data_IF_059043690236
#
_entry.id   IF_059043690236
#
_cell.length_a   1.000
_cell.length_b   1.000
_cell.length_c   1.000
_cell.angle_alpha   90.00
_cell.angle_beta   90.00
_cell.angle_gamma   90.00
#
_symmetry.space_group_name_H-M   'P 1'
#
loop_
_entity.id
_entity.type
_entity.pdbx_description
1 polymer ?
#
# COMPACT_ATOMS: atom_id res chain seq x y z
N UNK A 1 -49.73 30.82 -38.14
CA UNK A 1 -49.83 29.93 -37.26
C UNK A 1 -49.72 28.58 -38.37
N UNK A 2 -48.26 28.36 -37.93
CA UNK A 2 -47.83 27.32 -38.74
C UNK A 2 -47.11 26.29 -37.79
N UNK A 3 -48.28 24.97 -38.31
CA UNK A 3 -48.16 23.76 -37.55
C UNK A 3 -46.45 22.76 -37.41
N UNK A 4 -45.99 22.94 -35.99
CA UNK A 4 -44.33 21.89 -36.26
C UNK A 4 -44.93 20.77 -35.95
N UNK A 5 -44.90 19.55 -36.54
CA UNK A 5 -44.59 18.68 -36.00
C UNK A 5 -43.66 17.49 -35.35
N UNK A 6 -43.88 17.00 -34.14
CA UNK A 6 -42.69 16.60 -33.70
C UNK A 6 -42.37 15.43 -34.19
N UNK A 7 -41.02 15.30 -33.76
CA UNK A 7 -40.05 14.51 -34.13
C UNK A 7 -39.59 13.74 -32.78
N UNK A 8 -40.04 12.46 -32.23
CA UNK A 8 -39.75 12.05 -31.37
C UNK A 8 -38.43 11.34 -31.69
N UNK A 9 -37.49 11.42 -31.19
CA UNK A 9 -36.10 10.88 -31.42
C UNK A 9 -36.02 9.51 -30.72
N UNK A 10 -36.23 8.25 -30.88
CA UNK A 10 -36.41 7.08 -30.32
C UNK A 10 -34.47 6.54 -29.87
N UNK A 11 -34.15 6.72 -29.33
CA UNK A 11 -32.64 6.70 -29.01
C UNK A 11 -32.71 5.29 -28.49
N UNK A 12 -32.11 4.09 -28.88
CA UNK A 12 -32.52 3.06 -29.04
C UNK A 12 -30.66 2.56 -28.31
N UNK A 13 -30.97 2.11 -26.83
CA UNK A 13 -29.75 1.95 -26.62
C UNK A 13 -29.49 0.65 -26.61
N UNK A 14 -28.15 0.05 -27.56
CA UNK A 14 -27.81 -1.23 -27.15
C UNK A 14 -26.61 -1.38 -26.28
N UNK A 15 -27.13 -2.58 -25.64
CA UNK A 15 -26.71 -3.05 -24.73
C UNK A 15 -25.31 -3.95 -25.46
N UNK A 16 -24.36 -3.05 -25.06
CA UNK A 16 -23.40 -4.25 -25.55
C UNK A 16 -23.13 -5.53 -24.44
N UNK A 17 -23.38 -6.97 -24.38
CA UNK A 17 -23.36 -8.16 -23.35
C UNK A 17 -21.67 -8.47 -23.87
N UNK A 18 -20.70 -7.95 -23.22
CA UNK A 18 -19.31 -8.86 -23.01
C UNK A 18 -19.90 -9.67 -22.52
N UNK A 19 -19.87 -11.15 -23.38
CA UNK A 19 -19.29 -12.49 -23.61
C UNK A 19 -18.13 -12.97 -23.14
N UNK A 20 -17.63 -13.36 -21.55
CA UNK A 20 -16.68 -13.89 -21.20
C UNK A 20 -16.24 -15.16 -22.19
N UNK A 21 -15.41 -15.07 -22.93
CA UNK A 21 -14.99 -16.68 -23.61
C UNK A 21 -14.59 -17.21 -22.47
N UNK A 22 -15.22 -18.07 -22.09
CA UNK A 22 -14.63 -19.69 -21.32
C UNK A 22 -13.41 -20.28 -22.20
N UNK A 23 -12.62 -19.57 -22.24
CA UNK A 23 -11.47 -20.77 -22.73
C UNK A 23 -11.29 -22.07 -22.13
N UNK A 24 -11.97 -23.11 -22.28
CA UNK A 24 -12.13 -24.54 -21.69
C UNK A 24 -10.69 -25.28 -21.90
N UNK A 25 -9.75 -24.88 -22.57
CA UNK A 25 -9.14 -25.70 -23.16
C UNK A 25 -7.33 -24.75 -23.16
N UNK A 26 -6.76 -24.63 -22.28
CA UNK A 26 -5.38 -24.08 -22.11
C UNK A 26 -4.45 -24.99 -20.87
N UNK A 27 -3.95 -26.12 -21.43
CA UNK A 27 -3.27 -26.69 -20.22
C UNK A 27 -1.84 -25.74 -20.48
N UNK A 28 -1.96 -24.29 -20.26
CA UNK A 28 -1.06 -23.89 -19.38
C UNK A 28 0.10 -24.43 -18.65
N UNK A 29 1.45 -24.41 -19.32
CA UNK A 29 2.28 -25.26 -18.79
C UNK A 29 2.21 -24.27 -16.89
N UNK A 30 2.28 -25.14 -16.08
CA UNK A 30 2.32 -24.01 -14.98
C UNK A 30 3.88 -23.59 -14.62
N UNK A 31 3.69 -22.49 -15.15
CA UNK A 31 5.32 -21.47 -14.51
C UNK A 31 5.96 -22.17 -13.08
N UNK A 32 6.88 -22.57 -13.28
CA UNK A 32 8.10 -23.02 -12.21
C UNK A 32 8.00 -21.63 -11.44
N UNK A 33 7.17 -21.63 -10.57
CA UNK A 33 6.87 -20.00 -9.70
C UNK A 33 8.25 -20.37 -8.92
N UNK A 34 9.08 -19.20 -9.16
CA UNK A 34 10.00 -19.28 -8.35
C UNK A 34 9.62 -19.08 -6.62
N UNK A 35 10.21 -19.85 -6.30
CA UNK A 35 9.74 -19.63 -4.67
C UNK A 35 9.94 -18.20 -3.85
N UNK A 36 9.45 -17.73 -3.32
CA UNK A 36 9.50 -16.68 -2.67
C UNK A 36 11.58 -16.75 -2.08
N UNK A 37 11.64 -15.30 -2.74
CA UNK A 37 13.17 -15.04 -2.70
C UNK A 37 14.16 -15.65 -3.77
N UNK A 38 14.28 -15.72 -4.65
CA UNK A 38 14.82 -16.23 -6.07
C UNK A 38 14.81 -14.73 -6.78
N UNK A 39 16.55 -14.73 -7.36
CA UNK A 39 16.44 -13.85 -8.53
C UNK A 39 15.50 -13.09 -9.29
N UNK A 40 14.82 -12.27 -9.15
CA UNK A 40 13.90 -11.58 -10.33
C UNK A 40 14.32 -11.72 -12.07
N UNK A 41 13.81 -12.76 -12.47
CA UNK A 41 13.88 -12.84 -13.99
C UNK A 41 12.58 -11.85 -14.73
N UNK A 42 13.49 -10.87 -15.61
CA UNK A 42 12.72 -10.11 -16.30
C UNK A 42 11.74 -10.97 -17.30
N UNK A 43 10.46 -11.04 -17.62
CA UNK A 43 9.77 -11.90 -19.01
C UNK A 43 10.29 -10.61 -20.03
N UNK A 44 9.98 -11.73 -21.33
CA UNK A 44 9.27 -10.34 -22.56
C UNK A 44 8.47 -9.53 -22.27
N UNK A 45 7.79 -9.54 -21.46
CA UNK A 45 6.61 -7.87 -21.54
C UNK A 45 6.39 -7.34 -20.00
N UNK A 46 7.45 -7.45 -19.54
CA UNK A 46 8.27 -6.81 -18.30
C UNK A 46 9.06 -5.56 -18.93
N UNK A 47 8.08 -4.76 -19.14
CA UNK A 47 8.88 -3.17 -19.58
C UNK A 47 8.57 -2.66 -18.41
N UNK A 48 10.24 -1.58 -18.29
CA UNK A 48 10.41 -0.45 -17.15
C UNK A 48 9.53 0.58 -17.93
N UNK A 49 8.91 1.28 -16.97
CA UNK A 49 8.33 2.50 -17.38
C UNK A 49 8.84 3.51 -16.81
N UNK A 50 9.87 3.80 -15.82
CA UNK A 50 10.60 5.19 -14.84
C UNK A 50 12.02 4.60 -15.01
N UNK A 51 13.00 5.27 -14.99
CA UNK A 51 14.46 5.01 -14.36
C UNK A 51 14.78 4.24 -12.84
N UNK A 52 15.59 3.72 -12.96
CA UNK A 52 15.61 3.16 -11.82
C UNK A 52 16.22 4.49 -10.77
N UNK A 53 15.19 4.23 -9.43
CA UNK A 53 15.77 5.75 -8.36
C UNK A 53 17.37 6.08 -8.02
N UNK A 54 17.64 7.33 -7.97
CA UNK A 54 18.96 7.57 -7.81
C UNK A 54 19.57 6.80 -6.64
N UNK A 55 20.95 6.17 -6.79
CA UNK A 55 21.64 4.85 -5.85
C UNK A 55 21.62 5.90 -4.01
N UNK A 56 21.77 7.58 -3.84
CA UNK A 56 22.01 8.01 -3.25
C UNK A 56 20.14 8.76 -2.39
N UNK A 57 19.11 8.01 -3.31
CA UNK A 57 18.09 8.91 -3.12
C UNK A 57 17.80 8.18 -1.46
N UNK A 58 18.14 7.51 -0.54
CA UNK A 58 17.93 7.38 0.80
C UNK A 58 19.30 7.80 1.81
N UNK A 59 20.44 8.10 1.54
CA UNK A 59 21.59 8.70 1.91
C UNK A 59 20.96 9.89 2.54
N UNK A 60 21.17 9.99 3.41
CA UNK A 60 21.30 11.11 4.61
C UNK A 60 21.90 12.53 4.25
N UNK A 61 20.85 13.18 4.25
CA UNK A 61 21.61 14.69 3.68
C UNK A 61 21.39 15.60 5.40
N UNK A 62 22.54 15.91 5.15
CA UNK A 62 22.57 17.13 6.34
C UNK A 62 22.27 18.53 6.60
N UNK A 63 21.85 18.68 5.38
CA UNK A 63 21.36 19.80 4.87
C UNK A 63 19.61 19.80 4.44
N UNK A 64 19.28 18.82 4.87
CA UNK A 64 17.56 18.95 4.53
C UNK A 64 17.28 18.34 6.08
N UNK A 65 15.76 19.21 6.31
CA UNK A 65 14.95 19.02 7.84
C UNK A 65 14.62 17.54 7.88
N UNK A 66 14.64 16.77 9.21
CA UNK A 66 14.03 15.56 9.43
C UNK A 66 13.36 15.33 9.94
N UNK A 67 12.37 14.43 9.45
CA UNK A 67 10.74 14.08 10.43
C UNK A 67 11.45 13.25 11.36
N UNK A 68 10.40 12.75 11.82
CA UNK A 68 10.63 12.03 12.61
C UNK A 68 9.71 10.08 12.76
N UNK A 69 10.61 9.36 12.69
CA UNK A 69 10.21 7.71 13.17
C UNK A 69 10.08 7.29 13.69
N UNK A 70 8.42 6.75 14.41
CA UNK A 70 8.15 6.20 15.96
C UNK A 70 7.45 5.03 16.20
N UNK A 71 7.95 4.31 16.72
CA UNK A 71 7.25 2.82 17.34
C UNK A 71 6.14 4.09 18.00
N UNK A 72 4.59 3.46 18.04
CA UNK A 72 3.92 3.74 19.07
C UNK A 72 2.99 2.14 19.20
N UNK A 73 2.35 2.07 19.89
CA UNK A 73 0.79 1.05 20.80
C UNK A 73 -0.49 1.76 20.23
N UNK A 74 -1.10 1.04 20.10
CA UNK A 74 -2.64 1.05 20.28
C UNK A 74 -3.28 0.27 20.07
N UNK A 75 -4.38 0.43 20.98
CA UNK A 75 -5.43 -0.64 21.75
C UNK A 75 -6.30 -1.10 20.45
N UNK A 76 -5.99 -2.59 20.04
CA UNK A 76 -7.18 -3.20 18.82
C UNK A 76 -8.00 -3.69 19.53
N UNK A 77 -9.09 -3.20 19.13
CA UNK A 77 -10.60 -4.00 19.62
C UNK A 77 -10.93 -4.75 19.00
N UNK A 78 -10.75 -4.78 17.54
CA UNK A 78 -10.82 -6.09 16.55
C UNK A 78 -10.13 -7.14 16.83
N UNK A 79 -8.82 -7.16 17.24
CA UNK A 79 -7.93 -8.63 17.74
C UNK A 79 -8.01 -8.48 19.54
N UNK A 80 -8.77 -7.50 20.32
CA UNK A 80 -8.93 -7.33 21.45
C UNK A 80 -7.12 -8.07 22.05
N UNK A 81 -6.08 -6.78 21.98
CA UNK A 81 -5.02 -6.95 22.47
C UNK A 81 -4.20 -5.25 21.94
N UNK A 82 -3.39 -4.86 22.51
CA UNK A 82 -1.84 -4.06 22.53
C UNK A 82 -1.88 -4.52 20.88
N UNK A 83 -1.46 -3.39 20.22
CA UNK A 83 -0.75 -4.05 19.00
C UNK A 83 0.63 -2.51 18.45
N UNK A 84 1.45 -2.65 17.92
CA UNK A 84 2.65 -1.77 16.89
C UNK A 84 2.04 -1.11 16.06
N UNK A 85 2.47 -0.03 15.55
CA UNK A 85 3.12 0.05 14.56
C UNK A 85 3.83 1.27 14.42
N UNK A 86 4.74 1.76 13.10
CA UNK A 86 5.75 2.44 13.12
C UNK A 86 4.73 4.02 12.41
N UNK A 87 5.48 5.22 12.86
CA UNK A 87 4.41 6.38 12.57
C UNK A 87 5.80 7.71 11.79
N UNK A 88 6.11 7.56 10.81
CA UNK A 88 6.70 8.66 10.44
C UNK A 88 5.93 10.23 10.26
N UNK A 89 6.25 11.07 11.01
CA UNK A 89 5.64 12.25 10.91
C UNK A 89 6.69 13.18 10.01
N UNK A 90 6.26 14.18 9.22
CA UNK A 90 7.34 14.89 8.32
C UNK A 90 7.79 16.10 8.74
N UNK A 91 8.88 16.49 8.44
CA UNK A 91 9.72 17.51 9.04
C UNK A 91 8.76 18.77 8.99
N UNK A 92 8.90 19.64 10.97
CA UNK A 92 8.18 20.43 10.89
C UNK A 92 6.41 19.81 11.31
N UNK A 93 6.31 18.71 11.22
CA UNK A 93 5.45 18.51 11.86
C UNK A 93 4.39 19.56 13.15
N UNK A 94 3.11 19.41 13.12
CA UNK A 94 2.61 19.98 14.02
C UNK A 94 0.97 19.78 14.04
N UNK A 95 0.44 20.10 15.38
CA UNK A 95 -1.29 19.40 15.42
C UNK A 95 -2.05 20.22 14.55
N UNK A 96 -1.50 21.57 14.63
CA UNK A 96 -2.41 22.54 14.29
C UNK A 96 -2.72 22.04 12.56
N UNK A 97 -1.90 21.88 12.11
CA UNK A 97 -1.85 21.61 10.66
C UNK A 97 -2.14 19.99 10.02
N UNK A 98 -3.26 19.72 9.53
CA UNK A 98 -3.71 18.78 8.40
C UNK A 98 -2.62 18.33 8.00
N UNK A 99 -2.55 17.15 7.64
CA UNK A 99 -1.37 16.15 6.68
C UNK A 99 -2.56 15.17 6.11
N UNK A 100 -2.18 14.32 4.14
CA UNK A 100 -2.49 13.71 4.00
C UNK A 100 -1.52 12.28 4.95
N UNK A 101 -2.38 11.51 4.91
CA UNK A 101 -1.83 9.72 5.40
C UNK A 101 -1.66 9.23 4.49
N UNK A 102 -0.60 8.50 4.55
CA UNK A 102 -0.19 7.04 3.78
C UNK A 102 -0.39 5.88 4.81
N UNK A 103 -0.93 4.92 4.33
CA UNK A 103 -1.18 3.50 5.23
C UNK A 103 0.02 2.18 4.26
N UNK A 104 1.09 2.16 4.93
CA UNK A 104 2.08 1.27 4.14
C UNK A 104 2.37 0.06 4.73
N UNK A 105 1.64 -0.75 3.63
CA UNK A 105 1.62 -2.34 4.42
C UNK A 105 2.78 -3.09 3.80
N UNK A 106 3.53 -3.50 4.48
CA UNK A 106 4.69 -4.82 4.73
C UNK A 106 4.11 -6.22 3.60
N UNK A 107 5.25 -6.88 3.28
CA UNK A 107 4.37 -7.91 2.44
C UNK A 107 4.62 -9.31 3.70
N UNK A 108 4.12 -10.29 3.23
CA UNK A 108 3.79 -11.79 3.59
C UNK A 108 5.36 -11.76 4.85
N UNK A 109 5.45 -12.39 6.17
CA UNK A 109 6.31 -12.38 7.00
C UNK A 109 6.92 -11.16 7.37
N UNK A 110 6.61 -10.04 6.85
CA UNK A 110 7.44 -9.10 7.70
C UNK A 110 6.63 -8.12 8.47
N UNK A 111 6.95 -7.33 9.47
CA UNK A 111 5.45 -6.53 10.48
C UNK A 111 6.09 -5.14 9.85
N UNK A 112 5.68 -4.52 11.25
CA UNK A 112 5.71 -2.73 11.26
C UNK A 112 7.05 -1.75 11.51
N UNK A 113 8.03 -3.07 10.96
CA UNK A 113 8.93 -2.43 11.19
C UNK A 113 9.75 -2.50 9.68
N UNK A 114 9.57 -3.72 8.87
CA UNK A 114 10.11 -3.83 7.59
C UNK A 114 10.28 -3.12 6.57
N UNK A 115 9.66 -1.98 6.54
CA UNK A 115 10.06 -0.64 5.36
C UNK A 115 11.38 -0.11 6.13
N UNK A 116 10.96 0.10 7.91
CA UNK A 116 12.68 0.63 8.35
C UNK A 116 13.54 0.06 8.15
N UNK A 117 13.65 -1.76 8.26
CA UNK A 117 15.03 -2.63 8.00
C UNK A 117 15.17 -2.60 6.24
N UNK A 118 14.64 -2.26 5.53
CA UNK A 118 14.67 -2.67 3.58
C UNK A 118 14.73 -1.51 3.07
N UNK A 119 14.43 0.02 3.62
CA UNK A 119 13.90 1.01 3.03
C UNK A 119 13.61 2.27 3.28
N UNK A 120 14.54 2.30 4.38
CA UNK A 120 15.25 3.94 5.13
C UNK A 120 14.16 4.69 4.97
N UNK A 121 12.35 4.47 5.17
CA UNK A 121 11.33 5.23 4.66
C UNK A 121 11.48 6.97 5.37
N UNK A 122 11.88 6.99 6.29
CA UNK A 122 12.71 8.79 7.13
C UNK A 122 13.36 9.32 6.21
N UNK A 123 14.64 8.81 5.70
CA UNK A 123 15.22 9.70 4.52
C UNK A 123 14.94 9.82 3.45
N UNK A 124 14.26 8.49 2.90
CA UNK A 124 13.87 8.45 1.70
C UNK A 124 12.95 9.44 1.67
N UNK A 125 11.95 9.92 2.57
CA UNK A 125 10.57 11.00 2.32
C UNK A 125 11.18 11.99 2.62
N UNK A 126 12.11 11.85 3.76
CA UNK A 126 12.69 13.49 4.02
C UNK A 126 13.43 14.28 2.40
N UNK A 127 13.97 13.40 1.98
CA UNK A 127 14.69 13.68 0.70
C UNK A 127 13.80 14.33 -0.47
N UNK A 128 12.68 13.52 -0.36
CA UNK A 128 11.57 13.68 -1.26
C UNK A 128 10.84 14.44 -1.20
N UNK A 129 10.56 14.92 0.43
CA UNK A 129 9.68 16.10 0.19
C UNK A 129 10.61 17.44 0.40
N UNK A 130 11.96 17.48 0.51
CA UNK A 130 12.61 18.44 0.70
C UNK A 130 13.07 18.96 -0.75
N UNK A 131 13.63 18.40 -1.90
CA UNK A 131 13.03 18.20 -3.24
C UNK A 131 11.56 18.60 -3.91
N UNK A 132 10.79 18.70 -3.08
CA UNK A 132 9.50 18.86 -3.44
C UNK A 132 8.26 17.88 -4.62
N UNK A 133 9.54 16.71 -4.27
CA UNK A 133 8.66 15.61 -5.04
C UNK A 133 7.41 14.88 -4.38
N UNK A 134 7.28 15.05 -3.19
CA UNK A 134 7.00 14.70 -2.28
C UNK A 134 5.82 15.39 -1.27
N UNK A 135 4.34 15.67 -1.08
CA UNK A 135 4.41 16.64 -0.01
C UNK A 135 4.51 16.32 1.68
N UNK A 136 4.49 17.01 2.28
CA UNK A 136 4.56 16.63 3.90
C UNK A 136 3.60 15.79 4.30
N UNK A 137 3.29 14.49 4.24
CA UNK A 137 2.27 13.96 4.59
C UNK A 137 2.87 13.01 6.26
N UNK A 138 2.23 12.60 6.71
CA UNK A 138 2.42 11.18 7.44
C UNK A 138 1.86 9.81 7.63
N UNK A 139 3.00 8.84 7.43
CA UNK A 139 3.31 7.22 6.84
C UNK A 139 2.81 6.83 8.17
N UNK A 140 1.85 6.10 8.40
CA UNK A 140 1.58 5.29 8.73
C UNK A 140 2.24 3.88 8.65
N UNK A 141 3.03 2.49 9.57
CA UNK A 141 3.52 1.43 9.35
C UNK A 141 2.70 0.65 10.03
N UNK A 142 1.41 -0.02 10.08
CA UNK A 142 0.53 -0.83 10.89
C UNK A 142 1.47 -2.05 10.88
N UNK A 143 1.14 -3.63 11.35
CA UNK A 143 1.40 -4.84 11.14
C UNK A 143 -0.13 -4.97 10.56
N UNK A 144 0.32 -5.83 9.39
CA UNK A 144 -0.87 -6.65 8.81
C UNK A 144 -1.46 -7.52 9.22
N UNK A 145 -0.53 -8.55 10.07
CA UNK A 145 -1.45 -9.75 10.58
C UNK A 145 -2.24 -9.19 11.89
N UNK A 146 -3.51 -9.01 11.77
CA UNK A 146 -4.45 -8.58 12.89
C UNK A 146 -5.03 -9.76 13.46
N UNK A 147 -3.84 -10.19 14.53
CA UNK A 147 -4.41 -11.11 15.41
C UNK A 147 -3.71 -11.25 16.97
N UNK A 148 -3.84 -11.87 17.79
CA UNK A 148 -3.39 -11.81 18.86
C UNK A 148 -1.70 -11.75 19.03
N UNK A 149 -1.29 -13.12 18.71
CA UNK A 149 0.29 -13.43 18.22
C UNK A 149 0.60 -12.76 16.73
N UNK A 150 1.03 -11.86 16.39
CA UNK A 150 1.60 -11.16 15.27
C UNK A 150 2.73 -11.21 14.41
N UNK A 151 3.38 -12.20 15.59
CA UNK A 151 4.90 -12.40 15.04
C UNK A 151 4.80 -13.30 14.25
N UNK A 152 5.79 -13.39 12.80
CA UNK A 152 5.99 -14.26 12.07
C UNK A 152 6.61 -15.49 12.13
N UNK A 153 5.77 -16.44 12.84
CA UNK A 153 6.52 -17.43 13.45
C UNK A 153 6.09 -19.11 12.81
N UNK A 154 6.58 -19.99 12.89
CA UNK A 154 5.97 -21.14 12.45
C UNK A 154 5.76 -20.90 10.86
N UNK A 155 4.70 -21.59 10.30
CA UNK A 155 4.62 -21.77 8.90
C UNK A 155 3.87 -20.10 8.61
N UNK A 156 4.52 -19.40 8.17
CA UNK A 156 4.20 -17.50 8.03
C UNK A 156 2.79 -18.29 7.00
N UNK A 157 2.11 -18.75 6.47
CA UNK A 157 1.18 -18.95 5.21
C UNK A 157 -0.29 -19.03 6.25
N UNK A 158 -0.26 -19.53 8.07
CA UNK A 158 -0.83 -19.74 8.50
C UNK A 158 -1.40 -18.43 8.83
N UNK A 159 -0.85 -17.51 8.60
CA UNK A 159 -1.42 -16.38 9.23
C UNK A 159 -2.25 -15.22 8.12
N UNK A 160 -2.22 -15.97 6.66
CA UNK A 160 -3.23 -15.57 5.63
C UNK A 160 -5.10 -15.02 6.16
N UNK A 161 -5.48 -15.56 7.14
CA UNK A 161 -6.76 -15.09 7.71
C UNK A 161 -6.44 -14.25 8.33
N UNK A 162 -5.50 -13.86 8.99
CA UNK A 162 -5.02 -12.43 9.71
C UNK A 162 -4.57 -11.54 9.41
N UNK A 163 -4.42 -11.41 7.74
CA UNK A 163 -4.61 -10.10 6.97
C UNK A 163 -6.04 -9.67 6.41
N UNK A 164 -7.05 -10.54 6.24
CA UNK A 164 -8.11 -10.42 5.64
C UNK A 164 -9.23 -9.51 7.56
N UNK A 165 -8.56 -10.15 8.36
CA UNK A 165 -9.15 -9.23 9.68
C UNK A 165 -8.76 -7.95 9.83
N UNK A 166 -7.37 -7.83 8.92
CA UNK A 166 -6.70 -6.07 9.16
C UNK A 166 -7.68 -5.16 8.68
N UNK A 167 -8.50 -5.73 7.82
CA UNK A 167 -9.40 -4.11 7.21
C UNK A 167 -9.93 -3.87 8.64
N UNK A 168 -10.90 -4.51 9.05
CA UNK A 168 -11.28 -3.92 10.56
C UNK A 168 -10.41 -3.28 11.47
N UNK A 169 -9.28 -3.79 11.73
CA UNK A 169 -8.39 -3.14 12.38
C UNK A 169 -7.73 -1.80 11.65
N UNK A 170 -7.25 -1.52 10.81
CA UNK A 170 -7.07 -0.60 9.75
C UNK A 170 -8.42 0.30 10.10
N UNK A 171 -9.72 -0.04 9.58
CA UNK A 171 -10.99 1.31 9.88
C UNK A 171 -11.24 1.71 11.36
N UNK A 172 -11.40 0.96 11.85
CA UNK A 172 -11.81 0.68 13.21
C UNK A 172 -11.30 1.27 14.69
N UNK A 173 -9.82 0.46 14.36
CA UNK A 173 -9.02 0.77 15.63
C UNK A 173 -8.08 1.57 15.01
N UNK A 174 -7.14 1.61 13.67
CA UNK A 174 -5.82 2.36 13.30
C UNK A 174 -6.14 3.73 12.91
N UNK A 175 -7.05 3.86 11.88
CA UNK A 175 -7.68 4.74 11.68
C UNK A 175 -7.84 6.43 12.99
N UNK A 176 -8.64 6.01 14.02
CA UNK A 176 -9.31 6.55 14.68
C UNK A 176 -8.28 6.66 16.05
N UNK A 177 -6.84 5.97 15.88
CA UNK A 177 -5.95 5.98 16.99
C UNK A 177 -4.82 7.23 17.28
#
# INVERSE_FOLDING_TARGET
MKRIVALFAFCLLQAVQVSAQDDTNSERPRRQRGGFGGPIELGPNDKQTHPDPPGDIVDKREDVPHGKLEMIEYESKTVGTTRKMNIYTPPGYSEEKKYPVLYLLHGIGGDETEWQRFASPNLLLDNLIADGKAVPMIVVMPNGRAQKNDRAEGNIMDSAPAFAVFENDLLDDVIPA
#
